data_IF_052756145557
#
_entry.id   IF_052756145557
#
_cell.length_a   1.000
_cell.length_b   1.000
_cell.length_c   1.000
_cell.angle_alpha   90.00
_cell.angle_beta   90.00
_cell.angle_gamma   90.00
#
_symmetry.space_group_name_H-M   'P 1'
#
loop_
_entity.id
_entity.type
_entity.pdbx_description
1 polymer ?
2 non-polymer ?
3 water ?
#
# COMPACT_ATOMS: atom_id res chain seq x y z
N UNK A 5 25.03 19.69 -19.53
CA UNK A 5 24.64 19.71 -18.08
C UNK A 5 23.15 19.36 -17.79
N UNK A 6 23.04 18.37 -16.93
CA UNK A 6 21.82 17.66 -16.69
C UNK A 6 20.81 18.53 -15.96
N UNK A 7 21.29 19.36 -15.02
CA UNK A 7 20.42 20.28 -14.29
C UNK A 7 19.78 21.27 -15.26
N UNK A 8 20.56 21.79 -16.21
CA UNK A 8 20.00 22.69 -17.23
C UNK A 8 18.92 22.02 -18.06
N UNK A 9 19.15 20.76 -18.44
CA UNK A 9 18.16 19.94 -19.14
C UNK A 9 16.85 19.76 -18.35
N UNK A 10 16.97 19.49 -17.06
CA UNK A 10 15.79 19.41 -16.20
C UNK A 10 15.05 20.75 -16.13
N UNK A 11 15.81 21.83 -15.95
CA UNK A 11 15.25 23.19 -15.96
C UNK A 11 14.48 23.54 -17.22
N UNK A 12 15.03 23.14 -18.36
CA UNK A 12 14.40 23.35 -19.66
C UNK A 12 13.03 22.73 -19.74
N UNK A 13 12.87 21.56 -19.11
CA UNK A 13 11.61 20.86 -19.02
C UNK A 13 10.59 21.60 -18.18
N UNK A 14 11.07 22.34 -17.19
CA UNK A 14 10.22 23.02 -16.20
C UNK A 14 9.79 24.44 -16.58
N UNK A 15 10.63 25.15 -17.33
CA UNK A 15 10.46 26.58 -17.61
C UNK A 15 9.40 26.89 -18.67
N UNK A 16 8.94 28.15 -18.69
CA UNK A 16 7.85 28.63 -19.56
C UNK A 16 8.34 29.26 -20.86
N UNK A 17 9.65 29.25 -21.07
CA UNK A 17 10.21 29.79 -22.32
C UNK A 17 10.59 31.25 -22.26
N UNK A 18 10.19 31.94 -21.18
CA UNK A 18 10.51 33.35 -20.97
C UNK A 18 11.60 33.57 -19.91
N UNK A 19 12.27 32.48 -19.54
CA UNK A 19 13.21 32.44 -18.42
C UNK A 19 12.56 32.28 -17.05
N UNK A 20 11.28 31.90 -17.02
CA UNK A 20 10.48 31.83 -15.79
C UNK A 20 9.84 30.45 -15.62
N UNK A 21 9.22 30.24 -14.45
CA UNK A 21 8.66 28.94 -14.05
C UNK A 21 7.28 29.22 -13.49
N UNK A 22 6.25 28.56 -14.04
CA UNK A 22 4.87 28.80 -13.56
C UNK A 22 4.76 28.41 -12.08
N UNK A 23 3.91 29.12 -11.35
CA UNK A 23 3.70 28.78 -9.93
C UNK A 23 2.46 27.89 -9.79
N UNK A 24 2.32 27.15 -8.65
CA UNK A 24 1.14 26.27 -8.43
C UNK A 24 -0.15 27.00 -8.66
N UNK A 25 -1.02 26.41 -9.47
CA UNK A 25 -2.31 27.00 -9.80
C UNK A 25 -3.39 26.55 -8.82
N UNK A 26 -3.04 25.57 -7.98
CA UNK A 26 -3.93 25.05 -6.91
C UNK A 26 -3.11 24.77 -5.67
N UNK A 27 -3.73 24.76 -4.48
CA UNK A 27 -2.97 24.46 -3.27
C UNK A 27 -2.49 23.00 -3.15
N UNK A 28 -3.18 22.09 -3.85
CA UNK A 28 -2.86 20.65 -3.75
C UNK A 28 -3.19 19.94 -5.08
N UNK A 29 -2.33 19.00 -5.48
CA UNK A 29 -2.59 18.13 -6.63
C UNK A 29 -2.20 16.68 -6.32
N UNK A 30 -2.97 15.74 -6.89
CA UNK A 30 -2.56 14.34 -6.89
C UNK A 30 -1.60 14.19 -8.09
N UNK A 31 -0.33 13.98 -7.80
CA UNK A 31 0.70 14.07 -8.84
C UNK A 31 0.89 12.73 -9.54
N UNK A 32 0.69 11.67 -8.77
CA UNK A 32 0.71 10.29 -9.23
C UNK A 32 -0.32 9.60 -8.32
N UNK A 33 -0.83 8.41 -8.73
CA UNK A 33 -1.92 7.85 -7.93
C UNK A 33 -1.61 7.72 -6.42
N UNK A 34 -2.51 8.31 -5.62
CA UNK A 34 -2.47 8.31 -4.14
C UNK A 34 -1.30 9.08 -3.51
N UNK A 35 -0.60 9.87 -4.33
CA UNK A 35 0.41 10.82 -3.82
C UNK A 35 0.02 12.25 -4.20
N UNK A 36 -0.10 13.09 -3.18
CA UNK A 36 -0.51 14.49 -3.30
C UNK A 36 0.67 15.35 -2.89
N UNK A 37 0.85 16.44 -3.63
CA UNK A 37 1.84 17.46 -3.30
C UNK A 37 1.10 18.78 -3.08
N UNK A 38 1.43 19.48 -2.00
CA UNK A 38 0.69 20.70 -1.69
C UNK A 38 1.41 21.67 -0.79
N UNK A 39 0.70 22.73 -0.42
CA UNK A 39 1.29 23.83 0.31
C UNK A 39 0.94 23.80 1.80
N UNK A 40 1.33 24.88 2.48
CA UNK A 40 1.18 24.93 3.94
C UNK A 40 -0.28 25.03 4.35
N UNK A 41 -1.10 25.64 3.50
CA UNK A 41 -2.49 25.88 3.88
C UNK A 41 -3.26 24.57 3.84
N UNK A 42 -2.99 23.74 2.85
CA UNK A 42 -3.72 22.47 2.76
C UNK A 42 -3.28 21.52 3.89
N UNK A 43 -1.99 21.55 4.23
CA UNK A 43 -1.44 20.72 5.32
C UNK A 43 -2.16 21.07 6.63
N UNK A 44 -2.54 22.34 6.76
CA UNK A 44 -3.14 22.83 8.00
C UNK A 44 -4.68 22.83 7.99
N UNK A 45 -5.25 22.17 6.97
CA UNK A 45 -6.70 22.09 6.80
C UNK A 45 -7.13 20.64 6.97
N UNK A 46 -7.27 20.22 8.21
CA UNK A 46 -7.55 18.82 8.49
C UNK A 46 -8.85 18.32 7.87
N UNK A 47 -9.95 19.10 7.97
CA UNK A 47 -11.15 18.63 7.25
C UNK A 47 -10.95 18.40 5.74
N UNK A 48 -10.22 19.27 5.05
CA UNK A 48 -9.91 19.03 3.64
C UNK A 48 -9.13 17.72 3.44
N UNK A 49 -8.15 17.48 4.31
CA UNK A 49 -7.32 16.27 4.24
C UNK A 49 -8.16 15.01 4.37
N UNK A 50 -9.11 15.04 5.31
CA UNK A 50 -10.03 13.93 5.56
C UNK A 50 -10.93 13.64 4.37
N UNK A 51 -11.48 14.69 3.75
CA UNK A 51 -12.32 14.55 2.54
C UNK A 51 -11.55 13.94 1.38
N UNK A 52 -10.25 14.26 1.29
CA UNK A 52 -9.38 13.73 0.26
C UNK A 52 -9.02 12.25 0.55
N UNK A 53 -9.25 11.82 1.78
CA UNK A 53 -8.87 10.50 2.28
C UNK A 53 -7.38 10.34 2.63
N UNK A 54 -6.73 11.44 2.98
CA UNK A 54 -5.31 11.41 3.34
C UNK A 54 -5.09 10.62 4.64
N UNK A 55 -4.18 9.65 4.58
CA UNK A 55 -3.88 8.84 5.76
C UNK A 55 -2.51 9.22 6.37
N UNK A 56 -1.66 9.84 5.55
CA UNK A 56 -0.28 10.11 5.93
C UNK A 56 0.13 11.50 5.44
N UNK A 57 0.87 12.22 6.28
CA UNK A 57 1.36 13.55 5.91
C UNK A 57 2.85 13.60 6.25
N UNK A 58 3.64 13.90 5.21
CA UNK A 58 5.08 14.14 5.27
C UNK A 58 5.27 15.64 5.11
N UNK A 59 5.61 16.32 6.21
CA UNK A 59 5.95 17.74 6.19
C UNK A 59 7.44 17.89 5.87
N UNK A 60 7.74 18.30 4.63
CA UNK A 60 9.13 18.48 4.16
C UNK A 60 9.63 19.90 4.38
N UNK A 61 8.88 20.70 5.14
CA UNK A 61 9.32 22.04 5.51
C UNK A 61 9.09 22.32 6.99
N UNK A 62 9.30 21.30 7.83
CA UNK A 62 8.96 21.41 9.24
C UNK A 62 9.87 22.44 9.92
N UNK A 63 9.29 23.33 10.72
CA UNK A 63 10.09 24.35 11.36
C UNK A 63 9.33 25.59 11.73
N UNK A 64 10.04 26.62 12.17
CA UNK A 64 9.44 27.79 12.81
C UNK A 64 9.56 29.12 12.00
N UNK A 65 10.26 29.09 10.87
CA UNK A 65 10.40 30.33 10.06
C UNK A 65 9.25 30.58 9.06
N UNK A 66 9.24 31.77 8.46
CA UNK A 66 8.24 32.09 7.43
C UNK A 66 8.40 31.21 6.17
N UNK A 67 9.50 30.46 6.09
CA UNK A 67 9.67 29.49 4.99
C UNK A 67 9.44 28.03 5.43
N UNK A 68 8.92 27.88 6.64
CA UNK A 68 8.63 26.55 7.19
C UNK A 68 7.16 26.43 7.56
N UNK A 69 6.75 25.21 7.89
CA UNK A 69 5.39 24.91 8.32
C UNK A 69 5.51 24.34 9.73
N UNK A 70 4.95 25.10 10.68
CA UNK A 70 5.10 24.83 12.11
C UNK A 70 4.06 23.84 12.64
N UNK A 71 3.98 22.69 12.00
CA UNK A 71 3.13 21.59 12.46
C UNK A 71 3.99 20.54 13.15
N UNK A 72 3.33 19.51 13.67
CA UNK A 72 3.94 18.50 14.50
C UNK A 72 2.95 17.36 14.63
N UNK A 73 3.36 16.28 15.29
CA UNK A 73 2.49 15.09 15.47
C UNK A 73 1.21 15.45 16.19
N UNK A 74 1.34 16.26 17.23
CA UNK A 74 0.20 16.68 18.05
C UNK A 74 -0.88 17.45 17.29
N UNK A 75 -0.48 18.21 16.27
CA UNK A 75 -1.44 18.87 15.37
C UNK A 75 -2.39 17.86 14.72
N UNK A 76 -1.86 16.66 14.43
CA UNK A 76 -2.67 15.63 13.80
C UNK A 76 -3.23 14.59 14.78
N UNK A 77 -3.00 14.77 16.07
CA UNK A 77 -3.46 13.77 17.05
C UNK A 77 -4.99 13.63 17.00
N UNK A 78 -5.45 12.39 16.92
CA UNK A 78 -6.89 12.06 16.86
C UNK A 78 -7.60 12.56 15.58
N UNK A 79 -6.81 12.88 14.54
CA UNK A 79 -7.37 13.07 13.20
C UNK A 79 -7.27 11.72 12.51
N UNK A 80 -6.46 10.83 13.09
CA UNK A 80 -6.15 9.52 12.49
C UNK A 80 -5.11 9.57 11.36
N UNK A 81 -4.50 10.74 11.16
CA UNK A 81 -3.49 10.90 10.13
C UNK A 81 -2.12 10.67 10.77
N UNK A 82 -1.29 9.89 10.09
CA UNK A 82 0.05 9.56 10.54
C UNK A 82 1.02 10.61 10.00
N UNK A 83 1.84 11.18 10.89
CA UNK A 83 2.70 12.33 10.56
C UNK A 83 4.21 12.02 10.63
N UNK A 84 4.96 12.55 9.65
CA UNK A 84 6.43 12.67 9.77
C UNK A 84 6.88 14.06 9.32
N UNK A 85 7.84 14.64 10.05
CA UNK A 85 8.41 15.93 9.66
C UNK A 85 9.88 15.83 9.27
N UNK A 86 10.25 16.64 8.28
CA UNK A 86 11.65 16.79 7.83
C UNK A 86 11.89 18.30 7.81
N UNK A 87 12.84 18.75 8.62
CA UNK A 87 13.12 20.19 8.78
C UNK A 87 14.08 20.65 7.67
N UNK A 88 13.59 20.64 6.43
CA UNK A 88 14.44 21.02 5.29
C UNK A 88 14.36 22.51 5.01
N UNK A 89 15.49 23.08 4.58
CA UNK A 89 15.51 24.42 4.02
C UNK A 89 15.55 24.36 2.51
N UNK A 90 14.83 25.28 1.86
CA UNK A 90 14.86 25.33 0.37
C UNK A 90 16.08 26.10 -0.14
N UNK A 91 17.27 25.49 -0.01
CA UNK A 91 18.51 26.09 -0.51
C UNK A 91 19.33 25.06 -1.24
N UNK A 92 20.18 25.55 -2.13
CA UNK A 92 21.02 24.67 -2.91
C UNK A 92 21.99 23.92 -2.02
N UNK A 93 22.21 24.45 -0.82
CA UNK A 93 23.16 23.88 0.14
C UNK A 93 22.56 22.76 0.99
N UNK A 94 21.23 22.69 1.08
CA UNK A 94 20.60 21.77 2.00
C UNK A 94 20.70 20.40 1.36
N UNK A 95 21.28 19.46 2.11
CA UNK A 95 21.43 18.09 1.62
C UNK A 95 20.16 17.27 1.78
N UNK A 96 19.16 17.57 0.95
CA UNK A 96 17.87 16.83 1.00
C UNK A 96 18.05 15.34 0.68
N UNK A 97 19.08 15.01 -0.11
CA UNK A 97 19.32 13.61 -0.44
C UNK A 97 19.56 12.70 0.78
N UNK A 98 20.05 13.26 1.87
CA UNK A 98 20.20 12.51 3.12
C UNK A 98 18.85 11.96 3.63
N UNK A 99 17.76 12.52 3.10
CA UNK A 99 16.38 12.16 3.52
C UNK A 99 15.62 11.33 2.49
N UNK A 100 16.24 11.08 1.34
CA UNK A 100 15.53 10.40 0.25
C UNK A 100 15.03 9.03 0.70
N UNK A 101 15.86 8.28 1.41
CA UNK A 101 15.48 6.94 1.86
C UNK A 101 14.38 6.98 2.92
N UNK A 102 14.60 7.81 3.95
CA UNK A 102 13.63 8.14 5.01
C UNK A 102 12.24 8.49 4.38
N UNK A 103 12.20 9.45 3.44
CA UNK A 103 10.96 9.84 2.75
C UNK A 103 10.32 8.72 1.90
N UNK A 104 11.12 8.00 1.13
CA UNK A 104 10.59 6.92 0.27
C UNK A 104 9.98 5.81 1.12
N UNK A 105 10.63 5.53 2.26
CA UNK A 105 10.13 4.53 3.20
C UNK A 105 8.79 4.96 3.78
N UNK A 106 8.63 6.24 4.08
CA UNK A 106 7.37 6.78 4.59
C UNK A 106 6.26 6.71 3.52
N UNK A 107 6.59 7.11 2.29
CA UNK A 107 5.61 7.07 1.18
C UNK A 107 5.22 5.63 0.97
N UNK A 108 6.22 4.76 1.01
CA UNK A 108 5.89 3.37 0.80
C UNK A 108 5.13 2.70 1.97
N UNK A 109 5.38 3.15 3.20
CA UNK A 109 4.57 2.81 4.39
C UNK A 109 3.09 3.09 4.06
N UNK A 110 2.82 4.28 3.51
CA UNK A 110 1.45 4.63 3.13
C UNK A 110 0.90 3.80 1.96
N UNK A 111 1.67 3.64 0.89
CA UNK A 111 1.12 3.12 -0.39
C UNK A 111 1.03 1.60 -0.40
N UNK A 112 1.67 0.99 0.57
CA UNK A 112 1.70 -0.44 0.58
C UNK A 112 0.45 -1.08 1.16
N UNK A 113 -0.33 -0.40 1.99
CA UNK A 113 -1.79 -0.33 1.97
C UNK A 113 -2.64 0.31 0.89
N UNK A 114 -3.63 -0.45 0.42
CA UNK A 114 -4.38 -0.04 -0.79
C UNK A 114 -5.24 1.22 -0.59
N UNK A 115 -5.62 1.51 0.67
CA UNK A 115 -6.39 2.71 0.97
C UNK A 115 -5.50 3.89 1.40
N UNK A 116 -4.20 3.68 1.50
CA UNK A 116 -3.30 4.76 1.92
C UNK A 116 -3.28 5.89 0.89
N UNK A 117 -3.21 7.12 1.37
CA UNK A 117 -3.02 8.28 0.53
C UNK A 117 -2.12 9.26 1.29
N UNK A 118 -1.06 9.71 0.65
CA UNK A 118 -0.04 10.51 1.33
C UNK A 118 0.02 11.92 0.73
N UNK A 119 -0.01 12.92 1.61
CA UNK A 119 0.32 14.30 1.24
C UNK A 119 1.79 14.53 1.59
N UNK A 120 2.59 14.81 0.57
CA UNK A 120 3.96 15.29 0.81
C UNK A 120 3.91 16.80 0.52
N UNK A 121 4.12 17.63 1.52
CA UNK A 121 3.95 19.08 1.35
C UNK A 121 5.15 19.85 1.86
N UNK A 122 5.26 21.11 1.45
CA UNK A 122 6.23 21.99 2.07
C UNK A 122 5.54 23.33 2.27
N UNK A 123 6.29 24.43 2.17
CA UNK A 123 5.65 25.73 2.28
C UNK A 123 4.76 26.01 1.04
N UNK A 124 5.29 25.81 -0.16
CA UNK A 124 4.51 26.09 -1.35
C UNK A 124 4.18 24.87 -2.22
N UNK A 125 4.66 23.70 -1.83
CA UNK A 125 4.60 22.49 -2.68
C UNK A 125 5.32 22.64 -4.01
N UNK A 126 6.49 23.26 -3.98
CA UNK A 126 7.13 23.72 -5.21
C UNK A 126 8.56 23.21 -5.38
N UNK A 127 9.31 23.16 -4.28
CA UNK A 127 10.72 22.72 -4.38
C UNK A 127 11.04 21.52 -3.44
N UNK A 128 10.79 21.67 -2.14
CA UNK A 128 11.19 20.62 -1.19
C UNK A 128 10.37 19.36 -1.38
N UNK A 129 9.03 19.48 -1.31
CA UNK A 129 8.18 18.27 -1.42
C UNK A 129 8.24 17.59 -2.78
N UNK A 130 8.22 18.37 -3.92
CA UNK A 130 8.32 17.68 -5.20
C UNK A 130 9.62 16.89 -5.37
N UNK A 131 10.72 17.38 -4.79
CA UNK A 131 12.00 16.65 -4.83
C UNK A 131 11.90 15.27 -4.18
N UNK A 132 11.25 15.21 -3.04
CA UNK A 132 11.11 13.95 -2.31
C UNK A 132 10.22 12.97 -3.08
N UNK A 133 9.14 13.48 -3.66
CA UNK A 133 8.22 12.60 -4.42
C UNK A 133 8.95 12.08 -5.68
N UNK A 134 9.65 12.97 -6.38
CA UNK A 134 10.48 12.54 -7.52
C UNK A 134 11.53 11.46 -7.13
N UNK A 135 12.30 11.69 -6.07
CA UNK A 135 13.23 10.66 -5.59
C UNK A 135 12.53 9.33 -5.30
N UNK A 136 11.37 9.40 -4.68
CA UNK A 136 10.58 8.19 -4.39
C UNK A 136 10.19 7.46 -5.68
N UNK A 137 9.77 8.20 -6.70
CA UNK A 137 9.37 7.59 -7.97
C UNK A 137 10.55 6.86 -8.60
N UNK A 138 11.74 7.48 -8.50
CA UNK A 138 12.94 6.90 -9.03
C UNK A 138 13.36 5.63 -8.27
N UNK A 139 13.45 5.77 -6.95
CA UNK A 139 13.90 4.70 -6.05
C UNK A 139 12.95 3.52 -5.88
N UNK A 140 11.64 3.78 -5.96
CA UNK A 140 10.66 2.73 -5.63
C UNK A 140 9.82 2.31 -6.84
N UNK A 141 9.67 3.21 -7.79
CA UNK A 141 8.85 2.94 -8.98
C UNK A 141 9.71 2.86 -10.26
N UNK A 142 11.03 2.92 -10.09
CA UNK A 142 11.99 2.69 -11.20
C UNK A 142 11.94 3.69 -12.36
N UNK A 143 11.41 4.88 -12.11
CA UNK A 143 11.40 5.96 -13.09
C UNK A 143 12.73 6.70 -13.14
N UNK A 144 13.27 6.92 -14.33
CA UNK A 144 14.41 7.83 -14.48
C UNK A 144 13.95 9.25 -14.10
N UNK A 145 14.91 10.08 -13.71
CA UNK A 145 14.64 11.43 -13.23
C UNK A 145 13.81 12.27 -14.23
N UNK A 146 14.14 12.18 -15.52
CA UNK A 146 13.41 12.99 -16.51
C UNK A 146 11.95 12.56 -16.57
N UNK A 147 11.71 11.26 -16.54
CA UNK A 147 10.35 10.74 -16.58
C UNK A 147 9.59 11.10 -15.32
N UNK A 148 10.26 10.96 -14.18
CA UNK A 148 9.65 11.20 -12.88
C UNK A 148 9.32 12.69 -12.75
N UNK A 149 10.32 13.53 -13.06
CA UNK A 149 10.16 14.99 -12.98
C UNK A 149 9.05 15.43 -13.94
N UNK A 150 9.03 14.83 -15.12
CA UNK A 150 8.04 15.22 -16.11
C UNK A 150 6.59 14.85 -15.72
N UNK A 151 6.37 13.65 -15.20
CA UNK A 151 4.99 13.30 -14.79
C UNK A 151 4.49 14.18 -13.63
N UNK A 152 5.36 14.47 -12.67
CA UNK A 152 5.01 15.37 -11.56
C UNK A 152 4.68 16.78 -12.08
N UNK A 153 5.56 17.32 -12.92
CA UNK A 153 5.35 18.65 -13.48
C UNK A 153 4.04 18.75 -14.30
N UNK A 154 3.67 17.67 -14.98
CA UNK A 154 2.45 17.70 -15.77
C UNK A 154 1.24 17.87 -14.84
N UNK A 155 1.35 17.32 -13.63
CA UNK A 155 0.26 17.39 -12.66
C UNK A 155 0.30 18.48 -11.60
N UNK A 156 1.41 19.22 -11.54
CA UNK A 156 1.57 20.36 -10.63
C UNK A 156 2.72 21.23 -11.09
N UNK A 157 2.53 22.56 -11.04
CA UNK A 157 3.63 23.48 -11.35
C UNK A 157 4.65 23.33 -10.21
N UNK A 158 5.89 22.99 -10.56
CA UNK A 158 6.97 22.74 -9.60
C UNK A 158 8.26 23.40 -10.08
N UNK A 159 9.16 23.69 -9.14
CA UNK A 159 10.51 24.19 -9.50
C UNK A 159 11.51 23.86 -8.39
N UNK A 160 11.94 22.59 -8.31
CA UNK A 160 12.99 22.28 -7.33
C UNK A 160 14.24 23.15 -7.58
N UNK A 161 14.88 23.62 -6.53
CA UNK A 161 16.11 24.41 -6.69
C UNK A 161 17.22 23.61 -7.39
N UNK A 162 18.21 24.29 -7.93
CA UNK A 162 19.24 23.63 -8.75
C UNK A 162 20.05 22.62 -7.95
N UNK A 163 20.23 22.90 -6.64
CA UNK A 163 20.92 21.97 -5.75
C UNK A 163 20.15 20.67 -5.66
N UNK A 164 18.84 20.77 -5.44
CA UNK A 164 17.97 19.61 -5.39
C UNK A 164 17.99 18.86 -6.71
N UNK A 165 17.90 19.57 -7.83
CA UNK A 165 17.97 18.89 -9.14
C UNK A 165 19.28 18.14 -9.30
N UNK A 166 20.39 18.74 -8.87
CA UNK A 166 21.70 18.07 -8.96
C UNK A 166 21.74 16.81 -8.09
N UNK A 167 21.13 16.88 -6.90
CA UNK A 167 21.01 15.69 -6.04
C UNK A 167 20.18 14.60 -6.71
N UNK A 168 19.10 15.00 -7.41
CA UNK A 168 18.32 14.03 -8.18
C UNK A 168 19.11 13.43 -9.35
N UNK A 169 19.95 14.23 -10.01
CA UNK A 169 20.80 13.67 -11.09
C UNK A 169 21.84 12.66 -10.58
N UNK A 170 22.43 12.99 -9.42
CA UNK A 170 23.39 12.07 -8.78
C UNK A 170 22.68 10.76 -8.42
N UNK A 171 21.49 10.89 -7.82
CA UNK A 171 20.63 9.74 -7.56
C UNK A 171 20.34 8.90 -8.81
N UNK A 172 19.99 9.56 -9.91
CA UNK A 172 19.69 8.89 -11.18
C UNK A 172 20.88 8.06 -11.72
N UNK A 173 22.07 8.69 -11.69
CA UNK A 173 23.34 8.03 -12.00
C UNK A 173 23.53 6.71 -11.24
N UNK A 174 23.32 6.76 -9.93
CA UNK A 174 23.51 5.60 -9.07
C UNK A 174 22.49 4.49 -9.40
N UNK A 175 21.22 4.87 -9.53
CA UNK A 175 20.17 3.91 -9.87
C UNK A 175 20.39 3.32 -11.27
N UNK A 176 20.79 4.17 -12.22
CA UNK A 176 21.07 3.72 -13.59
C UNK A 176 22.15 2.64 -13.61
N UNK A 177 23.25 2.93 -12.92
CA UNK A 177 24.41 2.06 -12.95
C UNK A 177 24.13 0.77 -12.19
N UNK A 178 23.37 0.86 -11.11
CA UNK A 178 22.91 -0.30 -10.33
C UNK A 178 21.83 -1.12 -11.02
N UNK A 179 21.39 -0.70 -12.21
CA UNK A 179 20.34 -1.41 -12.98
C UNK A 179 18.95 -1.38 -12.37
N UNK A 180 18.61 -0.26 -11.73
CA UNK A 180 17.35 -0.14 -11.01
C UNK A 180 16.33 0.80 -11.69
N UNK A 181 16.58 1.15 -12.95
CA UNK A 181 15.67 2.01 -13.69
C UNK A 181 15.08 1.30 -14.89
N UNK A 182 13.79 1.54 -15.13
CA UNK A 182 13.11 1.09 -16.35
C UNK A 182 13.70 1.79 -17.58
N UNK A 183 13.99 1.01 -18.65
CA UNK A 183 14.40 1.60 -19.92
C UNK A 183 13.19 2.22 -20.60
N UNK B 5 7.54 -7.51 -12.72
CA UNK B 5 8.18 -7.65 -11.36
C UNK B 5 7.26 -7.24 -10.23
N UNK B 6 7.23 -7.99 -9.15
CA UNK B 6 6.51 -9.21 -9.16
C UNK B 6 5.34 -8.65 -8.31
N UNK B 7 5.66 -7.93 -7.22
CA UNK B 7 4.63 -7.24 -6.40
C UNK B 7 3.83 -6.24 -7.26
N UNK B 8 4.50 -5.43 -8.09
CA UNK B 8 3.78 -4.54 -9.00
C UNK B 8 2.85 -5.29 -9.98
N UNK B 9 3.32 -6.41 -10.53
CA UNK B 9 2.46 -7.24 -11.39
C UNK B 9 1.20 -7.71 -10.63
N UNK B 10 1.36 -8.06 -9.36
CA UNK B 10 0.21 -8.50 -8.58
C UNK B 10 -0.71 -7.31 -8.25
N UNK B 11 -0.15 -6.15 -7.90
CA UNK B 11 -0.98 -4.97 -7.71
C UNK B 11 -1.84 -4.60 -8.95
N UNK B 12 -1.23 -4.72 -10.15
CA UNK B 12 -1.95 -4.51 -11.42
C UNK B 12 -3.12 -5.51 -11.62
N UNK B 13 -3.00 -6.72 -11.08
CA UNK B 13 -4.07 -7.70 -11.14
C UNK B 13 -5.20 -7.40 -10.14
N UNK B 14 -4.86 -6.68 -9.08
CA UNK B 14 -5.82 -6.38 -8.01
C UNK B 14 -6.63 -5.15 -8.30
N UNK B 15 -5.97 -4.13 -8.85
CA UNK B 15 -6.65 -2.90 -9.18
C UNK B 15 -7.46 -3.15 -10.44
N UNK B 16 -8.50 -2.33 -10.68
CA UNK B 16 -9.05 -2.34 -12.04
C UNK B 16 -8.05 -1.69 -13.00
N UNK B 17 -8.39 -1.73 -14.28
CA UNK B 17 -7.51 -1.26 -15.35
C UNK B 17 -7.19 0.22 -15.33
N UNK B 18 -7.95 0.99 -14.56
CA UNK B 18 -7.63 2.41 -14.33
C UNK B 18 -6.64 2.60 -13.15
N UNK B 19 -6.33 1.50 -12.44
CA UNK B 19 -5.46 1.54 -11.26
C UNK B 19 -6.14 1.80 -9.92
N UNK B 20 -7.47 1.92 -9.94
CA UNK B 20 -8.23 2.11 -8.68
C UNK B 20 -8.37 0.76 -7.95
N UNK B 21 -8.42 0.80 -6.61
CA UNK B 21 -8.66 -0.38 -5.79
C UNK B 21 -10.07 -0.41 -5.22
N UNK B 22 -10.88 -1.38 -5.63
CA UNK B 22 -12.25 -1.44 -5.15
C UNK B 22 -12.35 -2.23 -3.83
N UNK B 23 -13.29 -1.83 -2.99
CA UNK B 23 -13.56 -2.52 -1.73
C UNK B 23 -14.64 -3.60 -1.95
N UNK B 24 -14.73 -4.61 -1.04
CA UNK B 24 -15.72 -5.70 -1.15
C UNK B 24 -17.15 -5.19 -1.41
N UNK B 25 -17.77 -5.74 -2.44
CA UNK B 25 -19.14 -5.38 -2.80
C UNK B 25 -20.17 -6.11 -1.92
N UNK B 26 -19.76 -7.17 -1.23
CA UNK B 26 -20.62 -7.82 -0.24
C UNK B 26 -19.82 -8.39 0.93
N UNK B 27 -20.48 -8.65 2.07
CA UNK B 27 -19.80 -9.17 3.26
C UNK B 27 -18.98 -10.44 3.09
N UNK B 28 -19.44 -11.36 2.23
CA UNK B 28 -18.85 -12.70 2.08
C UNK B 28 -18.95 -13.18 0.63
N UNK B 29 -17.92 -13.87 0.13
CA UNK B 29 -17.98 -14.54 -1.16
C UNK B 29 -17.37 -15.92 -1.11
N UNK B 30 -18.01 -16.87 -1.78
CA UNK B 30 -17.39 -18.17 -2.06
C UNK B 30 -16.38 -17.93 -3.16
N UNK B 31 -15.07 -17.96 -2.82
CA UNK B 31 -14.06 -17.59 -3.83
C UNK B 31 -13.63 -18.77 -4.70
N UNK B 32 -13.63 -19.96 -4.11
CA UNK B 32 -13.46 -21.20 -4.83
C UNK B 32 -14.45 -22.19 -4.17
N UNK B 33 -14.75 -23.33 -4.81
CA UNK B 33 -15.82 -24.13 -4.22
C UNK B 33 -15.58 -24.51 -2.74
N UNK B 34 -16.56 -24.20 -1.89
CA UNK B 34 -16.55 -24.45 -0.44
C UNK B 34 -15.51 -23.62 0.35
N UNK B 35 -14.86 -22.65 -0.29
CA UNK B 35 -13.93 -21.75 0.42
C UNK B 35 -14.48 -20.34 0.35
N UNK B 36 -14.78 -19.78 1.52
CA UNK B 36 -15.39 -18.44 1.61
C UNK B 36 -14.40 -17.46 2.20
N UNK B 37 -14.46 -16.22 1.72
CA UNK B 37 -13.68 -15.13 2.31
C UNK B 37 -14.66 -14.02 2.66
N UNK B 38 -14.57 -13.53 3.89
CA UNK B 38 -15.59 -12.61 4.39
C UNK B 38 -15.06 -11.71 5.49
N UNK B 39 -15.92 -10.80 5.96
CA UNK B 39 -15.56 -9.80 6.96
C UNK B 39 -15.99 -10.22 8.36
N UNK B 40 -15.68 -9.37 9.35
CA UNK B 40 -15.91 -9.65 10.77
C UNK B 40 -17.38 -9.84 11.11
N UNK B 41 -18.24 -9.09 10.45
CA UNK B 41 -19.68 -9.16 10.73
C UNK B 41 -20.22 -10.57 10.41
N UNK B 42 -19.72 -11.17 9.36
CA UNK B 42 -20.18 -12.50 8.94
C UNK B 42 -19.68 -13.52 9.96
N UNK B 43 -18.39 -13.47 10.31
CA UNK B 43 -17.79 -14.34 11.32
C UNK B 43 -18.50 -14.27 12.69
N UNK B 44 -19.00 -13.08 13.03
CA UNK B 44 -19.66 -12.88 14.35
C UNK B 44 -21.17 -13.19 14.38
N UNK B 45 -21.69 -13.70 13.28
CA UNK B 45 -23.14 -13.93 13.12
C UNK B 45 -23.36 -15.43 12.91
N UNK B 46 -23.46 -16.16 14.02
CA UNK B 46 -23.54 -17.62 13.94
C UNK B 46 -24.79 -18.09 13.16
N UNK B 47 -25.98 -17.52 13.43
CA UNK B 47 -27.11 -17.86 12.57
C UNK B 47 -26.81 -17.74 11.08
N UNK B 48 -26.16 -16.65 10.65
CA UNK B 48 -25.81 -16.50 9.24
C UNK B 48 -24.81 -17.57 8.75
N UNK B 49 -23.81 -17.86 9.58
CA UNK B 49 -22.84 -18.91 9.24
C UNK B 49 -23.56 -20.24 9.04
N UNK B 50 -24.49 -20.55 9.95
CA UNK B 50 -25.22 -21.81 9.88
C UNK B 50 -26.08 -21.86 8.63
N UNK B 51 -26.70 -20.74 8.27
CA UNK B 51 -27.50 -20.66 7.03
C UNK B 51 -26.66 -20.89 5.77
N UNK B 52 -25.43 -20.36 5.77
CA UNK B 52 -24.46 -20.55 4.69
C UNK B 52 -23.89 -21.97 4.63
N UNK B 53 -24.07 -22.72 5.72
CA UNK B 53 -23.50 -24.06 5.84
C UNK B 53 -22.01 -24.08 6.19
N UNK B 54 -21.52 -22.97 6.76
CA UNK B 54 -20.12 -22.90 7.22
C UNK B 54 -19.89 -23.87 8.40
N UNK B 55 -18.87 -24.70 8.27
CA UNK B 55 -18.54 -25.71 9.28
C UNK B 55 -17.24 -25.43 10.00
N UNK B 56 -16.42 -24.55 9.40
CA UNK B 56 -15.05 -24.27 9.86
C UNK B 56 -14.79 -22.76 9.69
N UNK B 57 -14.25 -22.14 10.74
CA UNK B 57 -13.91 -20.71 10.69
C UNK B 57 -12.44 -20.55 11.00
N UNK B 58 -11.73 -19.95 10.04
CA UNK B 58 -10.34 -19.55 10.21
C UNK B 58 -10.28 -18.03 10.38
N UNK B 59 -10.10 -17.59 11.61
CA UNK B 59 -9.96 -16.17 11.94
C UNK B 59 -8.51 -15.73 11.78
N UNK B 60 -8.22 -15.10 10.64
CA UNK B 60 -6.88 -14.56 10.32
C UNK B 60 -6.65 -13.13 10.83
N UNK B 61 -7.51 -12.69 11.73
CA UNK B 61 -7.36 -11.38 12.42
C UNK B 61 -7.69 -11.49 13.92
N UNK B 62 -7.30 -12.60 14.55
CA UNK B 62 -7.69 -12.78 15.96
C UNK B 62 -6.95 -11.80 16.86
N UNK B 63 -7.69 -11.18 17.76
CA UNK B 63 -7.08 -10.25 18.70
C UNK B 63 -8.10 -9.35 19.32
N UNK B 64 -7.60 -8.36 20.05
CA UNK B 64 -8.40 -7.52 20.93
C UNK B 64 -8.53 -6.08 20.48
N UNK B 65 -7.78 -5.67 19.45
CA UNK B 65 -7.81 -4.28 18.99
C UNK B 65 -8.96 -3.99 18.02
N UNK B 66 -9.14 -2.71 17.67
CA UNK B 66 -10.15 -2.37 16.68
C UNK B 66 -9.87 -2.99 15.32
N UNK B 67 -8.64 -3.36 15.00
CA UNK B 67 -8.42 -4.11 13.75
C UNK B 67 -8.28 -5.66 13.80
N UNK B 68 -8.88 -6.21 14.82
CA UNK B 68 -8.90 -7.62 15.04
C UNK B 68 -10.32 -8.06 15.36
N UNK B 69 -10.50 -9.38 15.42
CA UNK B 69 -11.77 -9.97 15.74
C UNK B 69 -11.59 -10.83 16.99
N UNK B 70 -12.33 -10.48 18.04
CA UNK B 70 -12.20 -11.12 19.35
C UNK B 70 -13.09 -12.36 19.49
N UNK B 71 -12.76 -13.40 18.75
CA UNK B 71 -13.54 -14.64 18.81
C UNK B 71 -12.63 -15.77 19.24
N UNK B 72 -13.21 -16.94 19.50
CA UNK B 72 -12.44 -18.11 19.93
C UNK B 72 -13.29 -19.37 19.83
N UNK B 73 -12.74 -20.53 20.19
CA UNK B 73 -13.53 -21.76 20.19
C UNK B 73 -14.82 -21.65 21.04
N UNK B 74 -14.73 -21.04 22.21
CA UNK B 74 -15.91 -20.84 23.08
C UNK B 74 -17.03 -20.08 22.39
N UNK B 75 -16.67 -19.08 21.58
CA UNK B 75 -17.66 -18.30 20.83
C UNK B 75 -18.50 -19.25 19.98
N UNK B 76 -17.88 -20.30 19.46
CA UNK B 76 -18.54 -21.22 18.54
C UNK B 76 -19.01 -22.52 19.22
N UNK B 77 -18.97 -22.55 20.55
CA UNK B 77 -19.40 -23.72 21.35
C UNK B 77 -20.76 -24.29 20.93
N UNK B 78 -20.77 -25.58 20.60
CA UNK B 78 -22.01 -26.32 20.31
C UNK B 78 -22.79 -25.81 19.09
N UNK B 79 -22.10 -25.10 18.19
CA UNK B 79 -22.73 -24.55 16.97
C UNK B 79 -22.45 -25.45 15.79
N UNK B 80 -21.59 -26.44 15.99
CA UNK B 80 -21.15 -27.32 14.92
C UNK B 80 -20.08 -26.65 14.04
N UNK B 81 -19.54 -25.52 14.54
CA UNK B 81 -18.45 -24.81 13.85
C UNK B 81 -17.10 -25.07 14.56
N UNK B 82 -16.09 -25.49 13.77
CA UNK B 82 -14.74 -25.77 14.23
C UNK B 82 -13.89 -24.49 13.96
N UNK B 83 -13.06 -24.11 14.94
CA UNK B 83 -12.35 -22.82 14.92
C UNK B 83 -10.80 -22.95 14.92
N UNK B 84 -10.13 -22.13 14.10
CA UNK B 84 -8.70 -21.90 14.22
C UNK B 84 -8.46 -20.39 14.14
N UNK B 85 -7.59 -19.86 15.00
CA UNK B 85 -7.28 -18.43 14.97
C UNK B 85 -5.81 -18.20 14.69
N UNK B 86 -5.52 -17.09 14.03
CA UNK B 86 -4.15 -16.61 13.81
C UNK B 86 -4.14 -15.14 14.25
N UNK B 87 -3.25 -14.78 15.18
CA UNK B 87 -3.17 -13.39 15.61
C UNK B 87 -2.31 -12.61 14.63
N UNK B 88 -2.96 -12.12 13.57
CA UNK B 88 -2.23 -11.48 12.48
C UNK B 88 -2.57 -9.99 12.45
N UNK B 89 -1.57 -9.20 12.06
CA UNK B 89 -1.74 -7.77 11.82
C UNK B 89 -1.68 -7.52 10.33
N UNK B 90 -2.52 -6.61 9.86
CA UNK B 90 -2.47 -6.25 8.46
C UNK B 90 -1.37 -5.20 8.24
N UNK B 91 -0.12 -5.63 8.31
CA UNK B 91 0.99 -4.73 8.00
C UNK B 91 2.03 -5.46 7.21
N UNK B 92 2.82 -4.72 6.45
CA UNK B 92 3.89 -5.38 5.70
C UNK B 92 4.97 -5.98 6.60
N UNK B 93 5.00 -5.57 7.87
CA UNK B 93 5.97 -6.15 8.83
C UNK B 93 5.53 -7.50 9.37
N UNK B 94 4.25 -7.86 9.18
CA UNK B 94 3.76 -9.08 9.84
C UNK B 94 4.08 -10.27 8.99
N UNK B 95 4.69 -11.31 9.56
CA UNK B 95 5.09 -12.44 8.74
C UNK B 95 3.99 -13.49 8.63
N UNK B 96 2.99 -13.19 7.82
CA UNK B 96 1.86 -14.11 7.66
C UNK B 96 2.29 -15.44 7.03
N UNK B 97 3.38 -15.41 6.26
CA UNK B 97 3.90 -16.60 5.58
C UNK B 97 4.22 -17.75 6.54
N UNK B 98 4.63 -17.40 7.76
CA UNK B 98 4.90 -18.41 8.80
C UNK B 98 3.67 -19.28 9.10
N UNK B 99 2.48 -18.78 8.76
CA UNK B 99 1.23 -19.49 8.98
C UNK B 99 0.63 -20.11 7.72
N UNK B 100 1.33 -19.99 6.57
CA UNK B 100 0.74 -20.53 5.31
C UNK B 100 0.43 -22.04 5.42
N UNK B 101 1.38 -22.80 5.94
CA UNK B 101 1.20 -24.27 6.03
C UNK B 101 0.06 -24.66 7.00
N UNK B 102 0.08 -24.03 8.18
CA UNK B 102 -0.98 -24.24 9.18
C UNK B 102 -2.37 -23.93 8.64
N UNK B 103 -2.50 -22.80 7.93
CA UNK B 103 -3.77 -22.40 7.33
C UNK B 103 -4.22 -23.39 6.23
N UNK B 104 -3.29 -23.78 5.36
CA UNK B 104 -3.61 -24.73 4.27
C UNK B 104 -4.10 -26.06 4.83
N UNK B 105 -3.47 -26.50 5.93
CA UNK B 105 -3.88 -27.75 6.62
C UNK B 105 -5.30 -27.63 7.16
N UNK B 106 -5.63 -26.46 7.73
CA UNK B 106 -7.01 -26.25 8.25
C UNK B 106 -8.05 -26.25 7.11
N UNK B 107 -7.72 -25.57 6.01
CA UNK B 107 -8.59 -25.57 4.84
C UNK B 107 -8.81 -26.98 4.27
N UNK B 108 -7.73 -27.76 4.18
CA UNK B 108 -7.82 -29.16 3.77
C UNK B 108 -8.71 -30.00 4.70
N UNK B 109 -8.60 -29.75 6.00
CA UNK B 109 -9.42 -30.41 7.01
C UNK B 109 -10.88 -30.07 6.81
N UNK B 110 -11.17 -28.79 6.60
CA UNK B 110 -12.53 -28.35 6.31
C UNK B 110 -13.05 -29.06 5.06
N UNK B 111 -12.28 -29.06 3.98
CA UNK B 111 -12.77 -29.63 2.73
C UNK B 111 -12.94 -31.15 2.80
N UNK B 112 -12.16 -31.80 3.66
CA UNK B 112 -12.22 -33.27 3.82
C UNK B 112 -13.54 -33.65 4.48
N UNK B 113 -14.10 -32.74 5.27
CA UNK B 113 -15.39 -33.00 5.91
C UNK B 113 -16.47 -33.02 4.83
N UNK B 114 -17.30 -34.05 4.81
CA UNK B 114 -18.42 -34.03 3.88
C UNK B 114 -19.32 -32.82 4.15
N UNK B 115 -19.57 -32.05 3.10
CA UNK B 115 -20.31 -30.79 3.16
C UNK B 115 -19.56 -29.70 3.91
N UNK B 116 -18.27 -29.94 4.15
CA UNK B 116 -17.46 -28.98 4.88
C UNK B 116 -17.36 -27.68 4.09
N UNK B 117 -17.50 -26.56 4.80
CA UNK B 117 -17.33 -25.24 4.18
C UNK B 117 -16.54 -24.37 5.14
N UNK B 118 -15.43 -23.80 4.64
CA UNK B 118 -14.58 -22.98 5.47
C UNK B 118 -14.77 -21.51 5.13
N UNK B 119 -14.96 -20.70 6.17
CA UNK B 119 -14.82 -19.24 6.06
C UNK B 119 -13.45 -18.83 6.57
N UNK B 120 -12.61 -18.33 5.66
CA UNK B 120 -11.36 -17.66 6.08
C UNK B 120 -11.69 -16.17 6.10
N UNK B 121 -11.61 -15.54 7.26
CA UNK B 121 -12.03 -14.17 7.42
C UNK B 121 -10.99 -13.37 8.17
N UNK B 122 -11.09 -12.05 8.06
CA UNK B 122 -10.30 -11.14 8.89
C UNK B 122 -11.24 -10.02 9.31
N UNK B 123 -10.79 -8.78 9.39
CA UNK B 123 -11.73 -7.73 9.81
C UNK B 123 -12.57 -7.34 8.59
N UNK B 124 -11.94 -7.18 7.44
CA UNK B 124 -12.66 -6.78 6.24
C UNK B 124 -12.71 -7.82 5.11
N UNK B 125 -12.03 -8.96 5.28
CA UNK B 125 -11.93 -9.95 4.17
C UNK B 125 -11.15 -9.39 2.97
N UNK B 126 -10.18 -8.52 3.24
CA UNK B 126 -9.59 -7.69 2.19
C UNK B 126 -8.09 -7.95 2.01
N UNK B 127 -7.36 -8.11 3.11
CA UNK B 127 -5.90 -8.28 3.08
C UNK B 127 -5.37 -9.56 3.74
N UNK B 128 -5.65 -9.78 5.03
CA UNK B 128 -5.11 -10.94 5.73
C UNK B 128 -5.71 -12.26 5.21
N UNK B 129 -7.04 -12.38 5.27
CA UNK B 129 -7.68 -13.66 4.89
C UNK B 129 -7.47 -14.05 3.41
N UNK B 130 -7.61 -13.09 2.44
CA UNK B 130 -7.34 -13.51 1.06
C UNK B 130 -5.90 -13.98 0.81
N UNK B 131 -4.93 -13.44 1.56
CA UNK B 131 -3.53 -13.90 1.42
C UNK B 131 -3.40 -15.39 1.74
N UNK B 132 -4.08 -15.81 2.81
CA UNK B 132 -4.09 -17.22 3.20
C UNK B 132 -4.70 -18.15 2.17
N UNK B 133 -5.82 -17.73 1.58
CA UNK B 133 -6.50 -18.54 0.56
C UNK B 133 -5.66 -18.65 -0.73
N UNK B 134 -5.08 -17.54 -1.15
CA UNK B 134 -4.13 -17.55 -2.30
C UNK B 134 -2.94 -18.48 -2.05
N UNK B 135 -2.30 -18.39 -0.88
CA UNK B 135 -1.21 -19.32 -0.57
C UNK B 135 -1.69 -20.77 -0.54
N UNK B 136 -2.90 -21.02 -0.04
CA UNK B 136 -3.49 -22.37 -0.05
C UNK B 136 -3.62 -22.93 -1.50
N UNK B 137 -4.13 -22.09 -2.40
CA UNK B 137 -4.34 -22.48 -3.78
C UNK B 137 -3.00 -22.82 -4.45
N UNK B 138 -1.98 -22.06 -4.12
CA UNK B 138 -0.65 -22.25 -4.65
C UNK B 138 -0.05 -23.57 -4.09
N UNK B 139 -0.19 -23.76 -2.79
CA UNK B 139 0.44 -24.90 -2.12
C UNK B 139 -0.31 -26.23 -2.31
N UNK B 140 -1.64 -26.18 -2.38
CA UNK B 140 -2.44 -27.39 -2.39
C UNK B 140 -3.11 -27.67 -3.74
N UNK B 141 -3.35 -26.64 -4.52
CA UNK B 141 -3.89 -26.82 -5.88
C UNK B 141 -2.88 -26.50 -6.99
N UNK B 142 -1.62 -26.28 -6.60
CA UNK B 142 -0.45 -26.19 -7.51
C UNK B 142 -0.53 -25.00 -8.50
N UNK B 143 -1.22 -23.94 -8.09
CA UNK B 143 -1.52 -22.75 -8.90
C UNK B 143 -0.34 -21.77 -8.70
N UNK B 144 0.21 -21.19 -9.77
CA UNK B 144 1.15 -20.10 -9.60
C UNK B 144 0.41 -18.92 -8.95
N UNK B 145 1.17 -18.01 -8.36
CA UNK B 145 0.60 -16.84 -7.63
C UNK B 145 -0.30 -15.95 -8.49
N UNK B 146 0.08 -15.71 -9.76
CA UNK B 146 -0.77 -14.89 -10.61
C UNK B 146 -2.14 -15.54 -10.82
N UNK B 147 -2.16 -16.85 -11.09
CA UNK B 147 -3.41 -17.57 -11.33
C UNK B 147 -4.26 -17.65 -10.05
N UNK B 148 -3.59 -17.91 -8.93
CA UNK B 148 -4.27 -18.05 -7.63
C UNK B 148 -4.89 -16.71 -7.17
N UNK B 149 -4.10 -15.64 -7.24
CA UNK B 149 -4.57 -14.31 -6.90
C UNK B 149 -5.70 -13.87 -7.84
N UNK B 150 -5.57 -14.16 -9.14
CA UNK B 150 -6.61 -13.76 -10.09
C UNK B 150 -7.91 -14.46 -9.81
N UNK B 151 -7.87 -15.74 -9.45
CA UNK B 151 -9.13 -16.42 -9.17
C UNK B 151 -9.82 -15.89 -7.90
N UNK B 152 -9.03 -15.57 -6.87
CA UNK B 152 -9.65 -15.00 -5.66
C UNK B 152 -10.21 -13.58 -5.97
N UNK B 153 -9.40 -12.74 -6.62
CA UNK B 153 -9.83 -11.38 -7.01
C UNK B 153 -11.06 -11.42 -7.93
N UNK B 154 -11.14 -12.43 -8.78
CA UNK B 154 -12.32 -12.58 -9.63
C UNK B 154 -13.60 -12.66 -8.81
N UNK B 155 -13.53 -13.32 -7.66
CA UNK B 155 -14.70 -13.53 -6.82
C UNK B 155 -14.90 -12.64 -5.59
N UNK B 156 -13.91 -11.81 -5.26
CA UNK B 156 -14.04 -10.84 -4.17
C UNK B 156 -13.04 -9.72 -4.38
N UNK B 157 -13.47 -8.50 -4.12
CA UNK B 157 -12.54 -7.35 -4.20
C UNK B 157 -11.58 -7.45 -3.01
N UNK B 158 -10.29 -7.59 -3.30
CA UNK B 158 -9.26 -7.86 -2.28
C UNK B 158 -8.07 -6.97 -2.60
N UNK B 159 -7.23 -6.73 -1.60
CA UNK B 159 -6.01 -5.95 -1.77
C UNK B 159 -4.98 -6.23 -0.67
N UNK B 160 -4.37 -7.44 -0.66
CA UNK B 160 -3.30 -7.71 0.33
C UNK B 160 -2.24 -6.61 0.27
N UNK B 161 -1.75 -6.20 1.43
CA UNK B 161 -0.71 -5.17 1.49
C UNK B 161 0.56 -5.67 0.77
N UNK B 162 1.40 -4.75 0.33
CA UNK B 162 2.61 -5.14 -0.43
C UNK B 162 3.53 -6.16 0.25
N UNK B 163 3.53 -6.19 1.59
CA UNK B 163 4.36 -7.15 2.32
C UNK B 163 3.83 -8.56 2.10
N UNK B 164 2.51 -8.72 2.27
CA UNK B 164 1.88 -10.02 2.01
C UNK B 164 2.07 -10.46 0.57
N UNK B 165 1.98 -9.54 -0.37
CA UNK B 165 2.25 -9.86 -1.79
C UNK B 165 3.71 -10.33 -2.01
N UNK B 166 4.67 -9.66 -1.36
CA UNK B 166 6.08 -10.08 -1.44
C UNK B 166 6.22 -11.49 -0.86
N UNK B 167 5.47 -11.80 0.21
CA UNK B 167 5.57 -13.16 0.81
C UNK B 167 4.98 -14.20 -0.13
N UNK B 168 3.93 -13.83 -0.86
CA UNK B 168 3.35 -14.72 -1.85
C UNK B 168 4.31 -14.94 -3.02
N UNK B 169 5.03 -13.90 -3.40
CA UNK B 169 6.01 -14.01 -4.49
C UNK B 169 7.15 -14.93 -4.07
N UNK B 170 7.58 -14.78 -2.81
CA UNK B 170 8.64 -15.63 -2.27
C UNK B 170 8.17 -17.09 -2.21
N UNK B 171 6.90 -17.30 -1.85
CA UNK B 171 6.31 -18.65 -1.87
C UNK B 171 6.29 -19.23 -3.29
N UNK B 172 5.86 -18.42 -4.26
CA UNK B 172 5.87 -18.82 -5.67
C UNK B 172 7.26 -19.24 -6.16
N UNK B 173 8.26 -18.42 -5.85
CA UNK B 173 9.69 -18.72 -6.08
C UNK B 173 10.07 -20.10 -5.54
N UNK B 174 9.67 -20.40 -4.31
CA UNK B 174 9.98 -21.71 -3.74
C UNK B 174 9.25 -22.87 -4.42
N UNK B 175 7.94 -22.74 -4.62
CA UNK B 175 7.18 -23.78 -5.33
C UNK B 175 7.75 -24.04 -6.74
N UNK B 176 8.05 -22.95 -7.45
CA UNK B 176 8.79 -23.02 -8.71
C UNK B 176 10.16 -23.71 -8.53
N UNK B 177 10.98 -23.29 -7.56
CA UNK B 177 12.28 -23.93 -7.43
C UNK B 177 12.22 -25.43 -7.01
N UNK B 178 11.05 -25.88 -6.53
CA UNK B 178 10.81 -27.28 -6.16
C UNK B 178 10.02 -28.08 -7.21
N UNK B 179 9.55 -27.42 -8.25
CA UNK B 179 8.78 -28.07 -9.31
C UNK B 179 7.35 -28.43 -8.96
N UNK B 180 6.75 -27.70 -8.03
CA UNK B 180 5.38 -28.01 -7.56
C UNK B 180 4.26 -27.17 -8.16
N UNK B 181 4.52 -26.49 -9.28
CA UNK B 181 3.49 -25.63 -9.90
C UNK B 181 3.03 -26.21 -11.24
N UNK B 182 1.72 -26.15 -11.49
CA UNK B 182 1.18 -26.60 -12.77
C UNK B 182 1.40 -25.53 -13.84
N UNK B 183 1.77 -25.96 -15.08
CA UNK B 183 2.01 -25.08 -16.22
C UNK B 183 0.74 -24.34 -16.68
#
# INVERSE_FOLDING_TARGET
GSFELSVQDLNDLLSDGSGCYSLPSQPCNEVTPRIYVGNASVAQDIPKLQKLGITHVLNAAEGRSFMHVNTNANFYKDSGITYLGIKANDTQEFNLSAYFERAADFIDQALAQKNGRVLVHCREGYSRSPTLVIAYLMMRQKMDVKSALSIVRQNREIGPNDGFLAQLCQLNDRLAKEGKLKP
GSFELSVQDLNDLLSDGSGCYSLPSQPCNEVTPRIYVGNASVAQDIPKLQKLGITHVLNAAEGRSFMHVNTNANFYKDSGITYLGIKANDTQEFNLSAYFERAADFIDQALAQKNGRVLVHCREGYSRSPTLVIAYLMMRQKMDVKSALSIVRQNREIGPNDGFLAQLCQLNDRLAKEGKLKP
#
